data_IF_433555112405
#
_entry.id   IF_433555112405
#
_cell.length_a   1.000
_cell.length_b   1.000
_cell.length_c   1.000
_cell.angle_alpha   90.00
_cell.angle_beta   90.00
_cell.angle_gamma   90.00
#
_symmetry.space_group_name_H-M   'P 1'
#
loop_
_entity.id
_entity.type
_entity.pdbx_description
1 polymer ?
#
# COMPACT_ATOMS: atom_id res chain seq x y z
N UNK A 1 -8.05 4.32 33.62
CA UNK A 1 -6.71 2.80 33.52
C UNK A 1 -6.90 1.98 32.66
N UNK A 2 -8.25 1.43 32.80
CA UNK A 2 -8.48 0.41 32.09
C UNK A 2 -8.51 0.33 30.28
N UNK A 3 -9.44 1.48 30.35
CA UNK A 3 -9.38 2.04 28.81
C UNK A 3 -8.29 2.14 27.80
N UNK A 4 -7.33 2.83 28.93
CA UNK A 4 -5.78 3.43 28.07
C UNK A 4 -5.51 2.28 27.47
N UNK A 5 -5.45 1.02 28.23
CA UNK A 5 -4.71 -0.03 27.55
C UNK A 5 -5.41 -1.24 26.19
N UNK A 6 -6.56 -0.60 26.36
CA UNK A 6 -7.63 -1.15 25.07
C UNK A 6 -7.04 -0.52 23.34
N UNK A 7 -7.20 1.17 24.02
CA UNK A 7 -6.87 2.20 23.06
C UNK A 7 -5.68 1.91 22.90
N UNK A 8 -5.02 1.64 23.00
CA UNK A 8 -2.87 1.12 22.90
C UNK A 8 -3.06 0.02 21.99
N UNK A 9 -3.24 -0.84 22.39
CA UNK A 9 -3.90 -2.22 21.62
C UNK A 9 -4.51 -2.18 20.48
N UNK A 10 -5.53 -1.04 20.33
CA UNK A 10 -6.01 -0.68 18.97
C UNK A 10 -5.59 -0.09 18.26
N UNK A 11 -4.71 1.11 18.59
CA UNK A 11 -3.55 2.06 18.27
C UNK A 11 -2.41 1.05 17.50
N UNK A 12 -2.37 0.49 18.02
CA UNK A 12 -1.21 -0.69 17.69
C UNK A 12 -1.54 -1.73 16.53
N UNK A 13 -2.79 -2.41 16.75
CA UNK A 13 -3.84 -3.36 15.56
C UNK A 13 -3.48 -2.45 14.43
N UNK A 14 -4.14 -1.41 14.38
CA UNK A 14 -4.20 0.09 13.23
C UNK A 14 -3.03 0.01 12.71
N UNK A 15 -1.92 0.14 13.47
CA UNK A 15 -0.56 0.51 13.09
C UNK A 15 0.04 -0.32 12.10
N UNK A 16 -0.22 -1.45 12.43
CA UNK A 16 0.26 -2.81 12.47
C UNK A 16 -0.14 -3.35 10.95
N UNK A 17 -1.37 -3.39 11.00
CA UNK A 17 -2.95 -3.51 9.95
C UNK A 17 -2.12 -2.63 8.55
N UNK A 18 -2.35 -1.48 8.78
CA UNK A 18 -1.62 -0.18 7.43
C UNK A 18 0.14 -0.40 7.10
N UNK A 19 0.97 -0.80 8.24
CA UNK A 19 1.98 -1.15 7.75
C UNK A 19 2.03 -2.74 6.93
N UNK A 20 1.30 -3.38 7.10
CA UNK A 20 1.33 -4.75 6.84
C UNK A 20 0.46 -4.67 5.03
N UNK A 21 -0.47 -4.14 4.96
CA UNK A 21 -0.83 -3.69 3.65
C UNK A 21 -0.04 -2.50 3.12
N UNK A 22 0.49 -1.85 3.52
CA UNK A 22 1.53 -1.01 2.83
C UNK A 22 3.02 -1.80 1.74
N UNK A 23 3.17 -2.76 3.11
CA UNK A 23 4.53 -3.74 2.44
C UNK A 23 4.51 -4.78 1.85
N UNK A 24 2.54 -5.15 1.73
CA UNK A 24 1.90 -5.80 0.59
C UNK A 24 1.57 -5.08 -0.97
N UNK A 25 1.18 -3.96 -0.67
CA UNK A 25 1.27 -2.75 -1.65
C UNK A 25 2.16 -2.56 -2.40
N UNK A 26 3.56 -2.42 -2.04
CA UNK A 26 4.74 -2.02 -2.80
C UNK A 26 5.36 -3.52 -2.84
N UNK A 27 5.15 -4.97 -2.50
CA UNK A 27 5.64 -6.15 -2.97
C UNK A 27 4.92 -6.37 -4.23
N UNK A 28 3.82 -5.80 -4.61
CA UNK A 28 2.99 -6.66 -5.29
C UNK A 28 2.74 -5.21 -6.38
N UNK A 29 3.71 -4.47 -6.46
CA UNK A 29 4.15 -3.50 -7.86
C UNK A 29 2.84 -2.41 -7.78
N UNK A 30 2.17 -2.35 -7.15
CA UNK A 30 1.36 -1.59 -7.24
C UNK A 30 1.72 -0.18 -7.38
N UNK A 31 2.97 0.27 -7.35
CA UNK A 31 3.88 1.19 -7.61
C UNK A 31 4.51 1.79 -8.53
N UNK A 32 4.68 0.18 -9.02
CA UNK A 32 5.69 0.42 -10.41
C UNK A 32 5.05 0.67 -11.57
N UNK A 33 3.72 1.56 -11.58
CA UNK A 33 3.04 1.99 -12.66
C UNK A 33 3.84 3.65 -13.09
N UNK A 34 4.50 3.71 -13.20
CA UNK A 34 5.26 5.37 -13.29
C UNK A 34 4.87 6.08 -14.68
N UNK A 35 4.23 5.32 -15.60
CA UNK A 35 3.98 5.63 -16.88
C UNK A 35 2.44 5.46 -17.00
N UNK A 36 1.51 6.50 -17.32
CA UNK A 36 0.13 6.70 -17.32
C UNK A 36 0.25 5.90 -18.93
N UNK A 37 -1.16 4.47 -18.71
CA UNK A 37 -1.96 3.72 -19.86
C UNK A 37 -1.69 4.29 -20.83
N UNK A 38 -2.07 5.48 -21.05
CA UNK A 38 -2.15 6.44 -22.40
C UNK A 38 -1.06 6.66 -23.16
N UNK A 39 0.37 6.43 -22.16
CA UNK A 39 1.54 6.17 -22.95
C UNK A 39 2.29 5.22 -23.35
N UNK A 40 1.67 3.80 -22.38
CA UNK A 40 2.30 2.98 -22.81
C UNK A 40 1.60 1.90 -24.15
N UNK A 41 0.42 2.20 -24.27
CA UNK A 41 -0.47 1.34 -25.23
C UNK A 41 0.10 2.23 -26.91
N UNK A 42 0.24 3.34 -26.97
CA UNK A 42 1.33 4.20 -27.80
C UNK A 42 2.81 3.60 -28.44
N UNK A 43 3.66 3.68 -27.33
CA UNK A 43 5.04 2.84 -27.24
C UNK A 43 4.92 1.37 -27.29
N UNK A 44 4.05 0.79 -27.02
CA UNK A 44 4.32 -0.85 -26.71
C UNK A 44 4.56 -1.56 -28.11
N UNK A 45 3.42 -0.74 -29.02
CA UNK A 45 2.93 -1.32 -30.35
C UNK A 45 4.05 -1.09 -31.33
N UNK A 46 5.40 -0.52 -31.07
CA UNK A 46 6.54 -0.11 -32.12
C UNK A 46 7.38 -1.05 -31.89
N UNK A 47 8.14 -2.09 -30.74
CA UNK A 47 8.72 -3.09 -30.87
C UNK A 47 8.40 -4.44 -31.41
#
# INVERSE_FOLDING_TARGET
MSALYLLILASLLVALGFLGAFIWSVKKGHFDDDYTPSVRILLDDKE
#
